data_IF_899897596577
#
_entry.id   IF_899897596577
#
_cell.length_a   1.000
_cell.length_b   1.000
_cell.length_c   1.000
_cell.angle_alpha   90.00
_cell.angle_beta   90.00
_cell.angle_gamma   90.00
#
_symmetry.space_group_name_H-M   'P 1'
#
loop_
_entity.id
_entity.type
_entity.pdbx_description
1 polymer ?
#
# COMPACT_ATOMS: atom_id res chain seq x y z
N UNK A 1 4.58 -11.31 21.80
CA UNK A 1 4.74 -10.91 20.51
C UNK A 1 6.10 -9.92 20.42
N UNK A 2 6.71 -9.75 19.70
CA UNK A 2 7.77 -9.01 20.04
C UNK A 2 7.72 -8.07 18.89
N UNK A 3 7.22 -6.78 19.13
CA UNK A 3 7.26 -5.69 17.83
C UNK A 3 8.56 -5.42 17.50
N UNK A 4 8.59 -5.60 15.95
CA UNK A 4 9.68 -5.43 15.24
C UNK A 4 10.02 -3.84 15.43
N UNK A 5 10.97 -3.03 15.96
CA UNK A 5 11.28 -2.07 15.27
C UNK A 5 10.26 -1.10 14.41
N UNK A 6 9.96 -0.39 14.46
CA UNK A 6 9.24 0.67 13.67
C UNK A 6 10.68 1.28 12.94
N UNK A 7 10.81 0.91 11.31
CA UNK A 7 11.85 1.58 10.78
C UNK A 7 11.96 2.96 10.87
N UNK A 8 12.95 3.63 10.94
CA UNK A 8 13.05 5.31 11.34
C UNK A 8 12.35 5.59 10.01
N UNK A 9 11.63 6.67 10.18
CA UNK A 9 11.32 7.60 8.99
C UNK A 9 12.12 7.54 7.90
N UNK A 10 13.64 8.05 7.98
CA UNK A 10 14.15 8.42 6.73
C UNK A 10 14.56 6.99 6.11
N UNK A 11 14.74 5.87 6.35
CA UNK A 11 14.68 4.70 6.03
C UNK A 11 13.54 4.02 5.26
N UNK A 12 12.54 4.25 5.52
CA UNK A 12 11.22 4.04 5.18
C UNK A 12 10.85 5.18 3.87
N UNK A 13 11.64 6.43 4.12
CA UNK A 13 11.54 7.33 2.41
C UNK A 13 12.63 6.84 1.37
N UNK A 14 13.61 5.97 1.43
CA UNK A 14 14.92 5.36 0.71
C UNK A 14 14.32 4.04 0.45
N UNK A 15 13.18 3.35 1.10
CA UNK A 15 12.82 2.40 0.89
C UNK A 15 11.65 2.74 -0.27
N UNK A 16 10.93 3.63 -0.26
CA UNK A 16 9.69 4.12 -1.38
C UNK A 16 10.50 4.71 -2.51
N UNK A 17 11.85 5.48 -2.08
CA UNK A 17 12.46 5.75 -3.57
C UNK A 17 13.20 4.91 -4.58
N UNK A 18 13.41 4.07 -3.52
CA UNK A 18 13.89 2.48 -3.89
C UNK A 18 12.72 1.55 -5.07
N UNK A 19 11.92 1.46 -4.16
CA UNK A 19 10.77 0.80 -4.95
C UNK A 19 9.92 1.83 -6.28
N UNK A 20 9.88 3.11 -6.28
CA UNK A 20 9.41 4.06 -7.33
C UNK A 20 10.29 3.59 -8.38
N UNK A 21 12.01 4.04 -8.50
CA UNK A 21 12.89 3.30 -9.15
C UNK A 21 12.63 2.68 -10.22
N UNK A 22 12.16 1.51 -9.22
CA UNK A 22 12.06 -0.03 -9.35
C UNK A 22 10.63 -0.03 -10.45
N UNK A 23 9.45 0.49 -10.39
CA UNK A 23 8.29 0.26 -10.82
C UNK A 23 8.56 1.29 -12.16
N UNK A 24 9.55 2.77 -12.14
CA UNK A 24 9.59 3.41 -13.27
C UNK A 24 10.55 1.97 -13.99
N UNK A 25 11.42 1.92 -13.81
CA UNK A 25 12.53 0.70 -14.37
C UNK A 25 11.36 -0.23 -15.11
N UNK A 26 10.58 -0.70 -14.57
CA UNK A 26 9.66 -2.12 -14.97
C UNK A 26 8.33 -1.45 -16.09
N UNK A 27 8.31 -0.01 -15.98
CA UNK A 27 7.39 0.84 -16.94
C UNK A 27 8.04 1.21 -18.32
N UNK A 28 9.48 0.91 -18.53
CA UNK A 28 10.49 1.36 -19.51
C UNK A 28 10.91 2.92 -19.19
N UNK A 29 10.69 3.73 -17.65
CA UNK A 29 10.63 4.77 -17.77
C UNK A 29 9.59 5.50 -18.04
N UNK A 30 8.16 5.20 -18.41
CA UNK A 30 7.54 5.83 -18.44
C UNK A 30 6.46 6.05 -17.02
N UNK A 31 6.72 7.49 -16.88
CA UNK A 31 5.48 7.50 -15.70
C UNK A 31 4.68 8.19 -15.95
N UNK A 32 4.20 8.38 -16.88
CA UNK A 32 2.20 8.06 -17.06
C UNK A 32 2.08 6.21 -16.74
N UNK A 33 2.57 5.51 -17.75
CA UNK A 33 2.23 4.22 -17.70
C UNK A 33 2.62 3.69 -16.30
N UNK A 34 3.81 4.20 -15.14
CA UNK A 34 3.67 3.72 -14.41
C UNK A 34 2.97 4.23 -13.14
N UNK A 35 2.77 5.28 -13.21
CA UNK A 35 1.33 6.09 -12.55
C UNK A 35 0.60 5.19 -12.44
N UNK A 36 -0.14 4.78 -13.76
CA UNK A 36 -1.58 4.05 -14.11
C UNK A 36 -1.32 2.13 -13.57
N UNK A 37 -0.32 2.30 -13.35
CA UNK A 37 -0.21 0.35 -12.95
C UNK A 37 -0.11 0.33 -11.66
N UNK A 38 0.52 1.67 -10.76
CA UNK A 38 0.53 1.80 -9.86
C UNK A 38 -0.82 2.35 -9.03
N UNK A 39 -2.19 2.87 -9.26
CA UNK A 39 -3.04 2.91 -8.77
C UNK A 39 -3.97 1.79 -9.26
N UNK A 40 -3.84 1.01 -10.25
CA UNK A 40 -4.64 -0.42 -10.58
C UNK A 40 -4.17 -1.28 -9.94
N UNK A 41 -2.48 -1.38 -9.43
CA UNK A 41 -2.49 -2.25 -8.41
C UNK A 41 -3.09 -2.11 -7.05
N UNK A 42 -2.95 -0.80 -6.36
CA UNK A 42 -3.71 -0.49 -5.62
C UNK A 42 -4.84 -0.63 -5.36
N UNK A 43 -6.07 -0.54 -6.69
CA UNK A 43 -7.15 -0.78 -6.28
C UNK A 43 -7.67 -2.38 -7.01
N UNK A 44 -6.69 -3.20 -7.15
CA UNK A 44 -6.41 -4.66 -7.10
C UNK A 44 -6.40 -5.35 -5.62
N UNK A 45 -5.18 -4.81 -4.95
CA UNK A 45 -5.06 -4.88 -3.41
C UNK A 45 -6.60 -4.30 -2.29
N UNK A 46 -7.05 -3.29 -2.85
CA UNK A 46 -8.52 -2.60 -2.02
C UNK A 46 -9.83 -4.13 -2.46
N UNK A 47 -9.42 -4.31 -3.75
CA UNK A 47 -10.68 -5.69 -4.01
C UNK A 47 -10.25 -6.69 -3.52
N UNK A 48 -8.97 -7.11 -3.36
CA UNK A 48 -8.69 -8.48 -2.56
C UNK A 48 -8.42 -8.29 -0.54
N UNK A 49 -8.82 -7.25 -0.23
CA UNK A 49 -8.90 -6.95 0.64
C UNK A 49 -10.42 -7.08 1.31
N UNK A 50 -10.79 -6.70 0.44
CA UNK A 50 -12.51 -7.06 0.67
C UNK A 50 -12.86 -8.20 0.22
N UNK A 51 -12.24 -8.46 -0.69
CA UNK A 51 -12.83 -10.19 -0.52
C UNK A 51 -12.85 -11.02 0.28
N UNK A 52 -11.39 -10.95 1.22
CA UNK A 52 -10.74 -12.03 1.90
C UNK A 52 -10.67 -11.91 3.24
N UNK A 53 -11.51 -10.74 3.50
CA UNK A 53 -11.39 -10.40 5.04
C UNK A 53 -13.17 -10.64 5.49
N UNK A 54 -13.29 -10.67 7.02
CA UNK A 54 -14.38 -11.25 7.36
C UNK A 54 -15.59 -10.09 7.56
N UNK A 55 -16.16 -10.08 7.25
CA UNK A 55 -18.11 -9.07 7.38
C UNK A 55 -17.99 -8.13 8.43
N UNK A 56 -16.94 -9.07 9.56
CA UNK A 56 -17.28 -8.61 10.79
C UNK A 56 -16.26 -6.91 11.04
N UNK A 57 -14.73 -7.19 10.23
CA UNK A 57 -14.08 -6.54 10.08
C UNK A 57 -14.06 -5.08 9.09
N UNK A 58 -14.98 -5.49 8.00
CA UNK A 58 -15.23 -4.74 6.98
C UNK A 58 -16.59 -3.37 7.47
N UNK A 59 -17.34 -4.13 8.53
CA UNK A 59 -18.06 -3.23 9.36
C UNK A 59 -16.95 -2.21 10.06
N UNK A 60 -16.20 -3.03 11.35
CA UNK A 60 -15.26 -2.40 11.98
C UNK A 60 -14.69 -1.21 11.33
N UNK A 61 -14.18 -1.41 9.99
CA UNK A 61 -13.25 -0.63 9.24
C UNK A 61 -14.31 0.48 8.69
N UNK A 62 -15.65 0.67 8.33
CA UNK A 62 -16.21 1.33 8.01
C UNK A 62 -16.51 2.44 9.80
N UNK A 63 -16.94 1.85 10.32
CA UNK A 63 -17.27 2.71 11.51
C UNK A 63 -16.05 2.62 12.55
N UNK A 64 -14.95 3.43 11.90
CA UNK A 64 -13.97 3.52 12.55
C UNK A 64 -13.42 3.06 13.88
N UNK A 65 -13.52 1.90 13.95
CA UNK A 65 -13.40 0.90 14.98
C UNK A 65 -11.86 0.11 15.15
N UNK A 66 -11.50 0.32 13.56
CA UNK A 66 -10.06 0.31 13.42
C UNK A 66 -8.94 1.58 13.20
N UNK A 67 -7.54 1.46 13.80
CA UNK A 67 -7.19 2.54 13.37
C UNK A 67 -6.16 2.15 12.31
N UNK A 68 -7.07 2.00 11.18
CA UNK A 68 -6.50 1.62 9.67
C UNK A 68 -5.58 2.98 8.70
N UNK A 69 -4.52 2.97 8.66
CA UNK A 69 -3.55 3.61 7.78
C UNK A 69 -4.51 4.73 6.83
N UNK A 70 -4.42 5.95 7.17
CA UNK A 70 -5.38 6.86 6.96
C UNK A 70 -4.99 8.05 6.19
N UNK A 71 -4.09 7.80 4.99
CA UNK A 71 -3.72 8.37 4.32
C UNK A 71 -2.22 9.18 4.41
#
# INVERSE_FOLDING_TARGET
MSAQPEPAPEAESDRLDAACDQAIAACGGDLRSTIRALILANEYLEYELATQVSQGYLRGVKHGRFNCYSG
#
